data_IF_855399097429
#
_entry.id   IF_855399097429
#
_cell.length_a   1.000
_cell.length_b   1.000
_cell.length_c   1.000
_cell.angle_alpha   90.00
_cell.angle_beta   90.00
_cell.angle_gamma   90.00
#
_symmetry.space_group_name_H-M   'P 1'
#
loop_
_entity.id
_entity.type
_entity.pdbx_description
1 polymer ?
#
# COMPACT_ATOMS: atom_id res chain seq x y z
N UNK A 1 -14.50 -6.14 -33.77
CA UNK A 1 -15.32 -5.14 -32.37
C UNK A 1 -14.66 -6.28 -31.21
N UNK A 2 -14.53 -7.35 -31.09
CA UNK A 2 -14.46 -7.54 -29.99
C UNK A 2 -12.50 -7.69 -29.49
N UNK A 3 -12.39 -7.28 -30.57
CA UNK A 3 -10.56 -7.06 -30.63
C UNK A 3 -10.14 -5.60 -29.50
N UNK A 4 -10.62 -4.88 -30.17
CA UNK A 4 -10.87 -3.51 -29.61
C UNK A 4 -11.03 -3.48 -28.35
N UNK A 5 -11.90 -4.19 -28.02
CA UNK A 5 -12.61 -4.48 -26.85
C UNK A 5 -12.00 -5.26 -25.75
N UNK A 6 -11.12 -6.01 -26.40
CA UNK A 6 -10.25 -6.62 -25.15
C UNK A 6 -8.49 -6.34 -24.83
N UNK A 7 -8.51 -5.38 -25.79
CA UNK A 7 -7.41 -4.86 -25.56
C UNK A 7 -7.63 -3.27 -24.03
N UNK A 8 -8.62 -2.76 -24.24
CA UNK A 8 -9.22 -1.76 -23.71
C UNK A 8 -10.22 -2.49 -22.32
N UNK A 9 -10.03 -3.83 -22.87
CA UNK A 9 -10.60 -4.50 -21.74
C UNK A 9 -9.44 -4.90 -20.32
N UNK A 10 -8.24 -5.11 -21.18
CA UNK A 10 -7.25 -5.38 -20.53
C UNK A 10 -6.81 -4.19 -19.62
N UNK A 11 -6.65 -2.84 -19.86
CA UNK A 11 -6.59 -1.74 -19.20
C UNK A 11 -7.27 -1.37 -18.07
N UNK A 12 -8.52 -1.75 -18.56
CA UNK A 12 -9.53 -1.47 -17.66
C UNK A 12 -9.39 -2.48 -16.44
N UNK A 13 -9.05 -3.70 -17.14
CA UNK A 13 -8.90 -4.59 -16.32
C UNK A 13 -7.57 -4.38 -14.83
N UNK A 14 -6.69 -4.25 -15.17
CA UNK A 14 -6.06 -3.55 -14.15
C UNK A 14 -6.21 -2.86 -13.14
N UNK A 15 -7.21 -1.49 -13.47
CA UNK A 15 -7.92 -0.84 -12.76
C UNK A 15 -8.69 -1.38 -11.72
N UNK A 16 -9.20 -2.14 -12.74
CA UNK A 16 -10.86 -3.25 -11.80
C UNK A 16 -10.59 -4.01 -10.89
N UNK A 17 -8.81 -4.36 -11.42
CA UNK A 17 -8.69 -4.96 -10.48
C UNK A 17 -7.99 -4.77 -8.68
N UNK A 18 -7.67 -3.61 -9.36
CA UNK A 18 -7.33 -2.62 -8.26
C UNK A 18 -8.25 -2.23 -7.92
N UNK A 19 -9.58 -1.74 -7.48
CA UNK A 19 -11.10 -1.63 -7.08
C UNK A 19 -11.22 -3.21 -6.62
N UNK A 20 -11.34 -3.95 -7.69
CA UNK A 20 -11.95 -5.03 -6.76
C UNK A 20 -11.08 -5.56 -5.56
N UNK A 21 -9.65 -5.38 -5.29
CA UNK A 21 -9.03 -5.52 -4.04
C UNK A 21 -9.25 -4.95 -3.09
N UNK A 22 -9.80 -3.56 -3.03
CA UNK A 22 -9.91 -2.49 -1.98
C UNK A 22 -11.08 -3.00 -1.54
N UNK A 23 -12.27 -3.75 -2.90
CA UNK A 23 -13.41 -3.73 -2.40
C UNK A 23 -13.92 -5.08 -1.21
N UNK A 24 -12.73 -6.00 -2.11
CA UNK A 24 -12.30 -7.12 -0.71
C UNK A 24 -12.22 -6.73 0.60
N UNK A 25 -10.77 -5.83 0.59
CA UNK A 25 -10.67 -5.51 2.03
C UNK A 25 -11.65 -4.43 2.97
N UNK A 26 -12.20 -3.72 1.89
CA UNK A 26 -13.20 -2.65 2.49
C UNK A 26 -14.28 -3.48 3.23
N UNK A 27 -14.92 -4.91 3.04
CA UNK A 27 -16.07 -5.44 3.78
C UNK A 27 -15.41 -6.46 4.34
N UNK A 28 -14.16 -6.59 4.41
CA UNK A 28 -13.68 -7.17 5.69
C UNK A 28 -13.86 -6.54 6.92
N UNK A 29 -13.33 -7.32 8.05
CA UNK A 29 -13.65 -6.97 9.35
C UNK A 29 -12.20 -6.34 9.90
N UNK A 30 -11.27 -6.56 9.23
CA UNK A 30 -9.93 -6.16 9.81
C UNK A 30 -8.98 -6.58 8.36
N UNK A 31 -7.50 -6.37 8.70
CA UNK A 31 -6.50 -6.55 7.71
C UNK A 31 -6.60 -8.47 7.45
N UNK A 32 -5.98 -8.23 5.84
CA UNK A 32 -6.17 -9.75 4.97
C UNK A 32 -5.14 -10.09 4.64
N UNK A 33 -4.58 -11.20 4.46
CA UNK A 33 -3.09 -11.54 4.16
C UNK A 33 -3.60 -12.07 2.70
N UNK A 34 -2.47 -11.82 1.50
CA UNK A 34 -3.00 -12.29 0.04
C UNK A 34 -3.34 -13.14 -0.16
N UNK A 35 -3.82 -14.03 0.72
CA UNK A 35 -3.95 -15.47 0.27
C UNK A 35 -5.57 -15.26 0.42
N UNK A 36 -6.26 -14.54 1.76
CA UNK A 36 -7.93 -14.06 2.03
C UNK A 36 -7.80 -13.46 1.21
N UNK A 37 -7.27 -12.08 0.53
CA UNK A 37 -7.92 -11.27 -0.60
C UNK A 37 -7.82 -12.35 -1.78
N UNK A 38 -7.11 -13.27 -2.17
CA UNK A 38 -6.88 -13.91 -3.59
C UNK A 38 -8.48 -14.87 -3.13
N UNK A 39 -8.76 -15.17 -2.01
CA UNK A 39 -10.13 -15.70 -1.91
C UNK A 39 -11.07 -15.33 -2.17
N UNK A 40 -10.97 -14.05 -1.21
CA UNK A 40 -12.46 -13.30 -1.47
C UNK A 40 -12.50 -12.65 -3.32
N UNK A 41 -11.34 -12.59 -4.00
CA UNK A 41 -11.57 -12.31 -5.29
C UNK A 41 -12.19 -13.52 -6.46
N UNK A 42 -12.09 -14.66 -6.00
CA UNK A 42 -12.37 -15.83 -6.42
C UNK A 42 -11.47 -16.56 -7.49
N UNK A 43 -10.67 -16.49 -7.15
CA UNK A 43 -9.65 -17.69 -7.28
C UNK A 43 -9.16 -17.94 -8.72
N UNK A 44 -9.49 -16.28 -10.03
CA UNK A 44 -8.87 -16.49 -10.98
C UNK A 44 -8.14 -15.77 -10.84
N UNK A 45 -7.13 -15.36 -10.46
CA UNK A 45 -5.90 -14.58 -10.39
C UNK A 45 -4.86 -15.35 -9.82
N UNK A 46 -3.88 -15.30 -9.95
CA UNK A 46 -2.55 -15.62 -9.27
C UNK A 46 -2.35 -15.31 -7.84
N UNK A 47 -1.57 -15.63 -7.46
CA UNK A 47 -0.96 -15.39 -5.87
C UNK A 47 -0.26 -14.11 -6.41
N UNK A 48 0.68 -14.14 -7.21
CA UNK A 48 1.95 -13.31 -7.65
C UNK A 48 0.98 -11.84 -7.88
N UNK A 49 -0.10 -12.21 -8.68
CA UNK A 49 -0.97 -10.65 -9.01
C UNK A 49 -1.18 -9.95 -8.48
N UNK A 50 -1.99 -10.78 -7.20
CA UNK A 50 -2.53 -10.31 -5.97
C UNK A 50 -1.31 -9.68 -5.19
N UNK A 51 -0.51 -10.10 -4.81
CA UNK A 51 0.65 -9.83 -4.06
C UNK A 51 1.42 -8.25 -5.26
N UNK A 52 1.18 -8.39 -6.28
CA UNK A 52 1.82 -7.24 -6.42
C UNK A 52 1.03 -6.13 -6.65
N UNK A 53 -0.84 -6.38 -6.48
CA UNK A 53 -1.41 -5.38 -6.38
C UNK A 53 -1.55 -5.27 -5.37
N UNK A 54 -1.36 -5.85 -4.20
CA UNK A 54 -1.48 -5.42 -2.71
C UNK A 54 -0.28 -4.29 -2.41
N UNK A 55 1.04 -4.57 -2.97
CA UNK A 55 2.21 -3.78 -2.74
C UNK A 55 1.76 -2.75 -3.56
N UNK A 56 1.59 -2.55 -4.73
CA UNK A 56 1.08 -1.28 -5.62
C UNK A 56 0.45 -0.24 -4.62
N UNK A 57 -0.71 -0.72 -3.80
CA UNK A 57 -1.17 0.02 -3.20
C UNK A 57 -0.92 0.01 -1.73
N UNK A 58 -0.35 -0.65 -1.62
CA UNK A 58 0.27 -0.15 0.01
C UNK A 58 1.33 1.49 -0.58
N UNK A 59 2.18 0.95 -1.60
CA UNK A 59 3.36 2.15 -2.37
C UNK A 59 2.06 3.18 -2.42
N UNK A 60 1.45 3.25 -2.63
CA UNK A 60 0.40 4.65 -3.18
C UNK A 60 -0.30 5.35 -2.07
N UNK A 61 0.23 4.64 -0.62
CA UNK A 61 -0.28 5.10 0.45
C UNK A 61 -2.06 4.49 0.44
N UNK A 62 -2.79 3.67 -0.46
CA UNK A 62 -3.96 3.46 -0.41
C UNK A 62 -3.84 2.31 1.10
N UNK A 63 -3.20 1.46 1.26
CA UNK A 63 -3.11 0.79 2.29
C UNK A 63 -2.27 0.47 3.39
N UNK A 64 -2.53 0.13 4.31
CA UNK A 64 -1.21 0.12 5.12
C UNK A 64 -1.70 -1.15 5.26
N UNK A 65 0.16 -2.08 6.20
CA UNK A 65 0.15 -2.92 6.38
C UNK A 65 1.22 -3.53 7.51
N UNK A 66 0.70 -4.92 8.03
CA UNK A 66 1.12 -4.98 9.58
C UNK A 66 1.88 -6.72 9.16
N UNK A 67 3.05 -6.73 9.95
CA UNK A 67 3.54 -8.03 9.77
C UNK A 67 2.48 -9.28 10.59
N UNK A 68 2.57 -10.10 10.06
CA UNK A 68 2.01 -11.46 10.88
C UNK A 68 2.49 -12.74 10.29
N UNK A 69 3.49 -13.05 11.30
CA UNK A 69 4.26 -13.89 11.16
C UNK A 69 5.39 -13.68 9.84
N UNK A 70 5.25 -14.65 8.86
CA UNK A 70 6.07 -14.46 7.95
C UNK A 70 5.34 -13.73 7.01
N UNK A 71 4.22 -13.37 6.80
CA UNK A 71 3.32 -12.52 5.86
C UNK A 71 3.30 -11.38 6.23
N UNK A 72 2.31 -10.61 5.40
CA UNK A 72 1.69 -9.00 5.79
C UNK A 72 0.17 -9.73 5.46
N UNK A 73 -0.38 -8.28 6.88
CA UNK A 73 -1.62 -8.27 6.29
C UNK A 73 -1.90 -6.98 6.02
N UNK A 74 -2.82 -6.42 4.92
CA UNK A 74 -3.53 -5.27 4.13
C UNK A 74 -4.60 -4.88 4.73
N UNK A 75 -4.81 -3.65 4.91
CA UNK A 75 -6.16 -3.10 5.58
C UNK A 75 -6.25 -1.44 4.93
N UNK A 76 -7.18 -1.18 4.54
CA UNK A 76 -7.30 0.17 3.89
C UNK A 76 -7.23 0.99 4.82
N UNK A 77 -6.46 2.02 4.24
CA UNK A 77 -6.25 3.19 5.16
C UNK A 77 -7.67 4.28 5.28
N UNK A 78 -8.48 4.21 6.27
CA UNK A 78 -9.36 4.78 6.81
C UNK A 78 -9.58 6.34 8.13
N UNK A 79 -8.38 5.63 8.71
CA UNK A 79 -8.40 6.62 9.89
C UNK A 79 -7.86 7.90 9.57
N UNK A 80 -8.25 8.57 10.50
CA UNK A 80 -7.51 10.20 10.00
C UNK A 80 -5.54 9.81 10.23
N UNK A 81 -5.10 9.63 10.78
CA UNK A 81 -3.34 9.65 11.05
C UNK A 81 -3.03 9.02 9.60
N UNK A 82 -3.66 7.84 9.32
CA UNK A 82 -3.46 7.34 7.98
C UNK A 82 -3.51 7.88 7.11
N UNK A 83 -4.82 8.93 6.91
CA UNK A 83 -5.25 10.15 5.67
C UNK A 83 -4.19 11.06 5.58
N UNK A 84 -3.90 11.48 6.86
CA UNK A 84 -2.48 12.29 7.02
C UNK A 84 -1.16 11.65 6.30
N UNK A 85 -0.61 10.25 6.76
CA UNK A 85 -0.13 9.87 6.18
C UNK A 85 0.23 10.40 4.86
N UNK A 86 -0.96 9.60 3.90
CA UNK A 86 -1.27 9.78 2.55
C UNK A 86 -0.94 11.31 1.93
N UNK A 87 -1.49 11.82 2.98
CA UNK A 87 -1.29 13.42 2.43
C UNK A 87 0.54 13.34 1.90
N UNK A 88 1.09 13.30 3.46
CA UNK A 88 2.45 13.90 3.50
C UNK A 88 3.16 12.65 1.91
N UNK A 89 2.49 11.89 1.83
CA UNK A 89 3.48 10.55 0.56
C UNK A 89 3.08 11.65 -0.36
N UNK A 90 1.93 12.06 -1.06
CA UNK A 90 1.56 12.53 -2.09
C UNK A 90 2.76 13.81 -1.96
N UNK A 91 2.71 14.74 -1.16
CA UNK A 91 3.41 15.94 -1.37
C UNK A 91 4.92 15.55 -1.88
N UNK A 92 5.53 14.37 -1.11
CA UNK A 92 6.79 14.12 -1.26
C UNK A 92 6.72 13.56 -2.71
N UNK A 93 5.99 12.52 -3.35
CA UNK A 93 6.09 12.11 -4.60
C UNK A 93 5.69 13.33 -5.76
N UNK A 94 5.24 14.37 -5.23
CA UNK A 94 4.87 15.23 -6.39
C UNK A 94 6.06 16.19 -6.68
N UNK A 95 7.69 15.81 -5.73
CA UNK A 95 9.08 16.66 -5.83
C UNK A 95 9.51 15.81 -6.57
N UNK A 96 10.43 17.07 -7.26
CA UNK A 96 11.55 16.01 -8.15
C UNK A 96 12.52 15.49 -7.33
N UNK A 97 12.84 16.49 -6.51
CA UNK A 97 14.00 16.05 -5.19
C UNK A 97 13.64 15.25 -4.02
N UNK A 98 13.42 13.89 -4.23
CA UNK A 98 13.27 13.52 -3.01
C UNK A 98 13.96 13.20 -2.11
N UNK A 99 15.28 13.52 -2.76
CA UNK A 99 16.57 13.39 -0.95
C UNK A 99 16.34 14.88 -0.28
N UNK A 100 16.35 15.62 -1.39
CA UNK A 100 16.75 17.30 -0.56
C UNK A 100 15.34 17.47 0.23
N UNK A 101 14.34 16.80 -0.16
CA UNK A 101 12.89 16.76 0.60
C UNK A 101 13.08 16.65 2.61
N UNK A 102 12.97 14.93 1.50
CA UNK A 102 13.61 14.28 2.80
C UNK A 102 14.89 14.72 4.01
N UNK A 103 16.03 15.25 3.56
CA UNK A 103 16.91 15.67 4.08
C UNK A 103 16.57 16.72 5.35
N UNK A 104 15.57 17.63 4.22
CA UNK A 104 15.13 19.12 5.05
C UNK A 104 14.25 18.65 5.95
N UNK A 105 13.15 17.54 5.43
CA UNK A 105 12.49 17.13 6.36
C UNK A 105 13.13 16.66 8.17
N UNK A 106 13.66 15.80 7.74
CA UNK A 106 14.78 15.02 8.82
C UNK A 106 14.89 15.92 10.00
N UNK A 107 15.62 17.10 8.82
CA UNK A 107 16.53 17.97 9.46
C UNK A 107 16.11 18.84 10.46
N UNK A 108 14.86 19.33 9.98
CA UNK A 108 13.81 20.01 10.62
C UNK A 108 12.82 19.35 11.65
N UNK A 109 13.28 18.08 12.35
CA UNK A 109 11.99 17.33 13.60
C UNK A 109 13.04 17.56 14.62
N UNK A 110 11.79 17.53 15.61
CA UNK A 110 12.34 17.38 16.76
C UNK A 110 12.87 16.80 17.43
N UNK A 111 13.53 16.98 18.52
CA UNK A 111 14.32 15.61 19.09
C UNK A 111 13.26 14.72 19.83
N UNK A 112 12.08 15.03 19.67
CA UNK A 112 10.83 13.51 20.48
C UNK A 112 10.33 13.25 18.80
N UNK A 113 10.34 13.68 18.14
CA UNK A 113 9.81 12.70 16.57
C UNK A 113 10.80 12.46 16.22
N UNK A 114 12.01 12.47 16.09
CA UNK A 114 13.25 11.99 15.67
C UNK A 114 13.52 11.03 15.92
N UNK A 115 13.54 10.66 17.65
CA UNK A 115 13.75 9.63 18.71
C UNK A 115 12.48 8.22 18.15
N UNK A 116 10.99 8.59 17.70
CA UNK A 116 9.98 7.95 17.43
C UNK A 116 10.41 7.32 16.22
N UNK A 117 10.81 8.44 15.35
CA UNK A 117 11.16 7.71 13.68
C UNK A 117 12.11 6.75 14.04
N UNK A 118 12.95 6.94 14.54
CA UNK A 118 14.35 5.92 14.87
C UNK A 118 13.94 4.59 15.59
N UNK A 119 12.59 4.93 15.95
CA UNK A 119 12.28 3.41 16.71
C UNK A 119 11.65 2.72 16.02
N UNK A 120 10.87 3.17 14.94
CA UNK A 120 9.66 2.85 13.91
C UNK A 120 11.09 2.25 12.86
N UNK A 121 11.96 2.98 12.22
CA UNK A 121 12.42 2.35 11.42
C UNK A 121 13.38 1.09 12.00
N UNK A 122 13.87 1.21 13.14
CA UNK A 122 14.61 0.10 13.74
C UNK A 122 13.59 -0.99 13.96
N UNK A 123 11.88 -1.12 14.28
CA UNK A 123 11.26 -2.09 14.71
C UNK A 123 10.63 -2.65 13.27
N UNK A 124 11.10 -1.97 12.11
CA UNK A 124 10.51 -2.21 11.06
C UNK A 124 10.76 -3.56 10.35
N UNK A 125 10.03 -4.82 10.49
CA UNK A 125 10.54 -5.91 9.59
C UNK A 125 11.19 -6.03 8.24
N UNK A 126 11.21 -4.86 7.48
CA UNK A 126 11.78 -4.75 6.62
C UNK A 126 13.43 -4.46 6.86
N UNK A 127 13.66 -3.85 8.02
CA UNK A 127 14.61 -3.41 8.12
C UNK A 127 15.53 -4.82 8.99
N UNK A 128 15.05 -5.83 8.92
CA UNK A 128 15.62 -6.78 9.99
C UNK A 128 16.27 -7.99 8.65
N UNK A 129 15.99 -8.07 7.78
CA UNK A 129 16.98 -8.50 6.27
C UNK A 129 18.04 -8.53 5.68
#
# INVERSE_FOLDING_TARGET
MDQSGQAASSRRAAGELEAAVLAVLQSGSGAMTPAQVREGLGDDLAYTTVVTILSRLHAKGVLSRLRSGRAYSYAPVADEPGLAARRMRGVLDAEADREAVLARFVSGLSGADEQLLRRMLADEPGNEG
#
